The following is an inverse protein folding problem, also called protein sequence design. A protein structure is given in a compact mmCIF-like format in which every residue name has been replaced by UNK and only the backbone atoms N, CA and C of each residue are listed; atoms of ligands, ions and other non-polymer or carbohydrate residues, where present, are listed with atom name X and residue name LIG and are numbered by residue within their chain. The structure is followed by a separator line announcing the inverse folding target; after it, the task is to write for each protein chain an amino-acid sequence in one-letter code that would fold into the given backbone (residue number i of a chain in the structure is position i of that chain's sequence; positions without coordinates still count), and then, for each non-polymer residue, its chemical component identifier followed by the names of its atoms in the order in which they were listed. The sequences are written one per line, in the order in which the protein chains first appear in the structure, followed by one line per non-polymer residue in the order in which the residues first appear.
data_IF_006667395392
#
_entry.id   IF_006667395392
#
_cell.length_a   1.000
_cell.length_b   1.000
_cell.length_c   1.000
_cell.angle_alpha   90.00
_cell.angle_beta   90.00
_cell.angle_gamma   90.00
#
_symmetry.space_group_name_H-M   'P 1'
#
loop_
_entity.id
_entity.type
_entity.pdbx_description
1 polymer ?
#
# COMPACT_ATOMS: atom_id res chain seq x y z
N UNK A 1 19.01 8.30 -7.48
CA UNK A 1 17.66 9.09 -6.62
C UNK A 1 17.33 8.26 -5.53
N UNK A 2 17.24 9.50 -4.38
CA UNK A 2 16.59 8.93 -3.32
C UNK A 2 15.52 8.14 -3.32
N UNK A 3 15.83 6.92 -2.50
CA UNK A 3 14.58 5.92 -2.77
C UNK A 3 12.59 6.08 -2.38
N UNK A 4 12.71 7.77 -1.54
CA UNK A 4 11.17 8.16 -1.30
C UNK A 4 10.76 8.66 -2.41
N UNK A 5 11.95 9.69 -3.60
CA UNK A 5 11.76 10.49 -4.43
C UNK A 5 11.16 9.36 -5.67
N UNK A 6 11.26 8.30 -5.89
CA UNK A 6 10.77 7.06 -6.69
C UNK A 6 9.07 6.70 -6.63
N UNK A 7 8.89 6.94 -5.31
CA UNK A 7 7.19 6.90 -5.01
C UNK A 7 6.26 8.47 -4.90
N UNK A 8 6.79 9.64 -5.37
CA UNK A 8 6.60 10.46 -5.57
C UNK A 8 5.68 10.72 -6.85
N UNK A 9 4.33 10.83 -7.74
CA UNK A 9 4.72 11.20 -8.98
C UNK A 9 4.82 12.74 -9.43
N UNK A 10 5.30 13.73 -8.65
CA UNK A 10 5.83 14.85 -8.99
C UNK A 10 7.23 14.66 -9.53
N UNK A 11 8.05 13.82 -9.14
CA UNK A 11 9.39 13.35 -10.11
C UNK A 11 9.18 12.84 -11.22
N UNK A 12 8.04 12.78 -11.80
CA UNK A 12 8.25 12.16 -13.10
C UNK A 12 7.57 13.04 -14.22
N UNK A 13 8.61 13.62 -15.07
CA UNK A 13 7.66 14.32 -16.31
C UNK A 13 7.47 13.17 -17.60
N UNK A 14 6.66 13.84 -18.31
CA UNK A 14 5.95 13.36 -18.93
C UNK A 14 5.11 11.84 -19.17
N UNK A 15 5.17 11.28 -17.04
CA UNK A 15 4.61 10.06 -17.20
C UNK A 15 5.62 8.82 -17.57
N UNK A 16 6.89 9.21 -17.56
CA UNK A 16 8.22 8.26 -17.81
C UNK A 16 8.36 8.04 -16.59
N UNK A 17 7.64 6.40 -16.38
CA UNK A 17 8.24 5.51 -15.10
C UNK A 17 9.37 4.72 -15.83
N UNK A 18 10.27 4.38 -14.68
CA UNK A 18 10.93 3.35 -15.18
C UNK A 18 10.53 2.11 -14.17
N UNK A 19 9.47 1.13 -14.40
CA UNK A 19 9.15 -0.05 -13.65
C UNK A 19 9.92 -0.77 -13.19
N UNK A 20 11.25 -0.85 -13.53
CA UNK A 20 11.57 -1.94 -13.02
C UNK A 20 12.51 -1.63 -11.97
N UNK A 21 12.92 -0.04 -12.40
CA UNK A 21 13.51 0.69 -10.75
C UNK A 21 12.79 0.89 -9.97
N UNK A 22 11.85 1.23 -10.25
CA UNK A 22 10.55 1.21 -9.41
C UNK A 22 9.90 -0.25 -8.36
N UNK A 23 10.01 -1.43 -9.43
CA UNK A 23 9.85 -2.40 -9.01
C UNK A 23 10.82 -3.08 -8.02
N UNK A 24 12.31 -2.54 -7.90
CA UNK A 24 13.27 -3.15 -7.11
C UNK A 24 13.22 -2.04 -5.86
N UNK A 25 12.89 -1.22 -6.00
CA UNK A 25 12.85 0.12 -4.76
C UNK A 25 11.46 -0.66 -3.97
N UNK A 26 10.43 -0.87 -4.41
CA UNK A 26 9.37 -1.49 -3.81
C UNK A 26 9.48 -2.83 -3.29
N UNK A 27 10.08 -3.79 -3.71
CA UNK A 27 10.50 -4.93 -3.22
C UNK A 27 11.39 -4.43 -2.29
N UNK A 28 12.33 -4.23 -2.17
CA UNK A 28 13.37 -4.31 -1.13
C UNK A 28 12.58 -3.20 0.22
N UNK A 29 11.49 -2.10 0.03
CA UNK A 29 10.78 -1.88 1.23
C UNK A 29 9.84 -2.76 1.70
N UNK A 30 9.86 -3.66 1.21
CA UNK A 30 8.68 -4.97 1.29
C UNK A 30 9.47 -6.02 2.23
N UNK A 31 11.20 -5.97 2.43
CA UNK A 31 11.55 -7.43 2.81
C UNK A 31 11.40 -7.88 3.38
N UNK A 32 10.14 -7.48 4.73
CA UNK A 32 9.81 -8.65 5.72
C UNK A 32 8.71 -9.46 5.09
N UNK A 33 8.00 -8.80 4.33
CA UNK A 33 7.11 -9.67 3.23
C UNK A 33 7.29 -10.81 2.33
N UNK A 34 8.63 -10.65 2.13
CA UNK A 34 9.34 -12.21 1.39
C UNK A 34 9.09 -11.62 0.15
N UNK A 35 9.93 -11.60 -0.89
CA UNK A 35 10.17 -11.56 -2.23
C UNK A 35 9.16 -11.65 -3.47
N UNK A 36 8.62 -12.98 -3.05
CA UNK A 36 7.87 -13.53 -3.69
C UNK A 36 6.53 -12.48 -3.39
N UNK A 37 6.05 -12.79 -2.20
CA UNK A 37 4.64 -11.83 -2.21
C UNK A 37 4.91 -10.07 -2.56
N UNK A 38 5.99 -9.43 -1.89
CA UNK A 38 6.30 -8.44 -2.64
C UNK A 38 5.94 -8.12 -4.06
N UNK A 39 6.87 -9.12 -4.77
CA UNK A 39 6.69 -9.78 -6.32
C UNK A 39 5.35 -9.15 -6.93
N UNK A 40 4.51 -10.88 -6.22
CA UNK A 40 2.80 -10.41 -6.58
C UNK A 40 2.30 -9.24 -6.53
N UNK A 41 2.33 -8.50 -5.09
CA UNK A 41 1.74 -6.75 -4.99
C UNK A 41 2.48 -6.07 -5.89
N UNK A 42 3.40 -5.94 -5.98
CA UNK A 42 3.78 -4.95 -7.50
C UNK A 42 3.45 -5.50 -8.69
N UNK A 43 3.31 -6.77 -8.99
CA UNK A 43 2.50 -7.04 -10.39
C UNK A 43 1.39 -6.79 -10.73
N UNK A 44 0.48 -6.54 -9.66
CA UNK A 44 -0.67 -6.47 -9.37
C UNK A 44 -1.33 -4.81 -9.60
N UNK A 45 -0.34 -4.07 -9.03
CA UNK A 45 -0.53 -2.65 -9.37
C UNK A 45 -0.04 -2.61 -10.31
N UNK A 46 0.90 -3.32 -11.18
CA UNK A 46 1.67 -2.59 -12.80
C UNK A 46 0.09 -2.94 -13.38
N UNK A 47 -0.68 -4.37 -13.20
CA UNK A 47 -1.76 -4.73 -14.07
C UNK A 47 -3.32 -3.73 -13.67
N UNK A 48 -3.19 -3.21 -13.32
CA UNK A 48 -3.90 -1.58 -12.38
C UNK A 48 -4.16 -0.55 -12.62
N UNK A 49 -2.23 -0.14 -12.47
CA UNK A 49 -1.96 1.73 -13.09
C UNK A 49 -0.54 1.79 -13.73
N UNK A 50 -0.52 2.73 -14.31
CA UNK A 50 0.32 3.01 -15.07
C UNK A 50 1.04 4.43 -15.02
N UNK A 51 2.70 4.57 -15.43
CA UNK A 51 3.33 6.22 -15.69
C UNK A 51 3.07 6.57 -13.68
N UNK A 52 2.92 7.87 -13.90
CA UNK A 52 3.43 8.37 -12.22
C UNK A 52 2.48 7.60 -11.23
N UNK A 53 1.09 7.48 -11.82
CA UNK A 53 0.05 7.04 -10.87
C UNK A 53 0.41 5.67 -10.32
N UNK A 54 1.34 5.12 -10.99
CA UNK A 54 1.26 3.34 -10.36
C UNK A 54 2.83 3.65 -9.32
N UNK A 55 3.77 4.72 -9.49
CA UNK A 55 4.69 5.35 -8.47
C UNK A 55 3.97 5.76 -7.06
N UNK A 56 2.83 6.33 -7.55
CA UNK A 56 2.05 7.20 -6.15
C UNK A 56 0.99 5.99 -5.23
N UNK A 57 0.60 5.09 -6.46
CA UNK A 57 0.20 3.73 -5.42
C UNK A 57 1.24 2.92 -4.91
N UNK A 58 2.23 2.51 -5.74
CA UNK A 58 3.47 1.77 -4.95
C UNK A 58 3.24 2.72 -3.53
N UNK A 59 4.01 4.01 -3.53
CA UNK A 59 4.25 4.43 -2.42
C UNK A 59 2.76 4.47 -0.96
N UNK A 60 1.55 4.57 -1.69
CA UNK A 60 0.71 4.84 -0.87
C UNK A 60 0.65 3.06 -0.18
N UNK A 61 0.98 1.85 -1.09
CA UNK A 61 0.38 0.85 -0.82
C UNK A 61 1.73 0.36 0.80
N UNK A 62 3.19 0.82 0.13
CA UNK A 62 4.65 0.83 1.31
C UNK A 62 3.71 1.71 2.19
N UNK A 63 3.20 2.80 2.19
CA UNK A 63 2.77 3.75 3.51
C UNK A 63 1.56 3.03 4.00
N UNK A 64 1.30 1.59 3.47
CA UNK A 64 -0.36 1.51 4.51
C UNK A 64 0.40 0.08 4.80
N UNK A 65 1.09 -0.71 4.36
CA UNK A 65 1.52 -1.82 4.95
C UNK A 65 2.72 -1.62 5.95
N UNK A 66 3.96 -0.57 5.80
CA UNK A 66 4.76 0.00 6.57
C UNK A 66 4.27 0.67 7.52
N UNK A 67 3.00 0.96 7.67
CA UNK A 67 2.54 2.02 8.55
C UNK A 67 2.54 1.72 10.13
N UNK A 68 2.71 2.80 10.96
CA UNK A 68 2.89 2.83 12.21
C UNK A 68 1.45 2.96 12.75
N UNK A 69 1.13 2.01 13.79
CA UNK A 69 -0.45 2.38 13.98
C UNK A 69 -1.09 3.53 15.03
N UNK A 70 -0.13 4.76 14.40
CA UNK A 70 -0.82 5.61 14.76
C UNK A 70 -0.97 6.62 13.50
N UNK A 71 -0.94 6.31 12.14
CA UNK A 71 -0.80 7.12 11.16
C UNK A 71 -2.22 7.77 10.69
N UNK A 72 -2.36 9.05 11.18
CA UNK A 72 -3.44 9.36 11.51
C UNK A 72 -4.11 10.57 9.54
N UNK A 73 -3.28 10.19 8.63
CA UNK A 73 -3.47 10.76 7.23
C UNK A 73 -4.51 10.21 6.19
N UNK A 74 -4.47 9.09 6.49
CA UNK A 74 -5.80 8.39 5.42
C UNK A 74 -6.98 8.81 4.43
N UNK A 75 -7.08 10.27 5.28
CA UNK A 75 -8.74 10.99 5.11
C UNK A 75 -8.71 11.73 3.63
N UNK A 76 -7.38 11.55 3.22
CA UNK A 76 -7.17 12.79 2.39
C UNK A 76 -6.82 11.99 0.61
N UNK A 77 -6.71 10.24 1.02
CA UNK A 77 -6.44 9.30 -0.31
C UNK A 77 -7.55 9.00 -1.23
N UNK A 78 -6.96 9.63 -2.48
CA UNK A 78 -8.20 9.00 -3.37
C UNK A 78 -8.63 7.43 -3.39
N UNK A 79 -9.96 7.26 -3.15
CA UNK A 79 -10.86 6.34 -3.15
C UNK A 79 -10.89 4.83 -3.39
N UNK A 80 -10.09 5.50 -4.86
CA UNK A 80 -10.01 4.00 -6.33
C UNK A 80 -8.60 3.43 -5.51
N UNK A 81 -7.92 4.26 -5.09
CA UNK A 81 -6.07 3.65 -4.46
C UNK A 81 -6.51 2.94 -3.05
N UNK A 82 -7.61 3.82 -2.22
CA UNK A 82 -7.98 2.74 -0.99
C UNK A 82 -8.95 1.36 -1.00
N UNK A 83 -9.50 1.16 -1.93
CA UNK A 83 -10.35 0.07 -2.53
C UNK A 83 -9.23 -0.95 -3.07
N UNK A 84 -8.28 -0.78 -4.28
CA UNK A 84 -7.52 -1.03 -4.75
C UNK A 84 -6.65 -2.03 -3.17
N UNK A 85 -6.50 -0.66 -2.11
CA UNK A 85 -5.28 -1.36 -1.34
C UNK A 85 -5.91 -2.41 -0.28
N UNK A 86 -7.37 -2.11 -0.17
CA UNK A 86 -8.08 -3.55 0.56
C UNK A 86 -8.26 -4.68 -0.09
N UNK A 87 -8.28 -4.49 -1.40
CA UNK A 87 -8.23 -5.47 -2.08
C UNK A 87 -7.11 -6.48 -2.23
N UNK A 88 -6.30 -5.72 -2.07
CA UNK A 88 -4.79 -5.95 -2.47
C UNK A 88 -4.08 -6.91 -0.98
N UNK A 89 -4.61 -6.40 0.13
CA UNK A 89 -4.73 -6.49 1.36
C UNK A 89 -5.36 -8.24 1.57
N UNK A 90 -6.93 -8.11 1.07
CA UNK A 90 -7.82 -9.23 1.14
C UNK A 90 -6.83 -10.46 0.49
N UNK A 91 -6.05 -10.05 -1.04
CA UNK A 91 -5.44 -11.66 -1.57
C UNK A 91 -4.17 -11.57 -1.46
N UNK A 92 -3.25 -10.83 -0.61
CA UNK A 92 -2.23 -11.02 -0.07
C UNK A 92 -2.27 -11.15 1.26
N UNK A 93 -3.20 -11.40 2.27
CA UNK A 93 -3.36 -11.89 3.62
C UNK A 93 -2.79 -10.60 4.32
N UNK A 94 -2.61 -9.59 3.57
CA UNK A 94 -1.91 -7.98 4.83
C UNK A 94 -3.15 -7.86 5.88
N UNK A 95 -2.04 -7.16 6.66
CA UNK A 95 -2.56 -6.56 8.07
C UNK A 95 -2.77 -4.91 7.21
N UNK A 96 -3.72 -4.75 7.33
CA UNK A 96 -3.99 -3.46 7.22
C UNK A 96 -4.13 -2.45 8.80
N UNK A 97 -3.82 -1.47 8.44
CA UNK A 97 -4.13 -0.29 9.91
C UNK A 97 -5.56 0.15 9.69
N UNK A 98 -6.20 -0.35 10.95
CA UNK A 98 -7.23 0.71 10.81
C UNK A 98 -8.19 1.72 11.28
N UNK A 99 -6.84 2.57 10.84
CA UNK A 99 -6.99 3.89 10.75
C UNK A 99 -7.20 4.34 9.18
N UNK A 100 -7.04 3.05 8.48
CA UNK A 100 -6.93 3.26 6.87
C UNK A 100 -8.88 3.32 6.79
N UNK A 101 -9.79 2.37 7.57
CA UNK A 101 -11.42 2.35 7.47
C UNK A 101 -11.78 3.73 7.74
N UNK A 102 -11.14 4.70 8.83
CA UNK A 102 -11.20 6.17 9.45
C UNK A 102 -11.45 6.71 7.89
N UNK A 103 -10.59 7.11 6.73
CA UNK A 103 -10.60 7.99 6.02
C UNK A 103 -11.93 7.40 4.79
N UNK A 104 -12.73 6.79 5.29
CA UNK A 104 -13.84 6.11 4.20
C UNK A 104 -14.94 7.12 4.75
N UNK A 105 -15.80 7.57 3.42
CA UNK A 105 -16.95 7.79 3.83
C UNK A 105 -17.82 6.92 4.45
N UNK A 106 -18.82 8.00 5.07
CA UNK A 106 -19.95 7.00 6.39
C UNK A 106 -21.06 6.34 5.89
N UNK A 107 -20.72 6.07 4.65
CA UNK A 107 -21.35 4.84 3.30
C UNK A 107 -20.81 3.66 2.95
N UNK A 108 -20.08 3.35 3.54
CA UNK A 108 -19.19 1.81 3.17
C UNK A 108 -19.32 0.99 4.40
N UNK A 109 -20.09 0.07 3.97
CA UNK A 109 -20.40 -1.20 5.31
C UNK A 109 -18.90 -2.09 4.22
N UNK A 110 -17.98 -2.23 5.09
CA UNK A 110 -17.20 -3.03 4.83
C UNK A 110 -16.88 -4.25 5.72
N UNK A 111 -17.51 -5.67 5.19
CA UNK A 111 -17.79 -6.61 6.15
C UNK A 111 -16.09 -7.32 6.16
N UNK A 112 -15.41 -6.90 7.18
CA UNK A 112 -14.08 -7.38 7.59
C UNK A 112 -13.85 -8.39 8.42
N UNK A 113 -13.26 -9.92 8.38
CA UNK A 113 -13.19 -10.77 8.85
C UNK A 113 -12.79 -10.24 10.70
N UNK A 114 -13.01 -10.27 11.88
CA UNK A 114 -12.29 -9.62 12.75
C UNK A 114 -11.01 -9.86 13.10
N UNK A 115 -10.98 -11.69 12.76
CA UNK A 115 -9.48 -12.28 13.33
C UNK A 115 -8.75 -11.66 12.01
N UNK A 116 -8.60 -11.33 11.20
CA UNK A 116 -7.51 -10.59 10.57
C UNK A 116 -7.40 -9.02 10.72
N UNK A 117 -7.92 -8.42 11.81
CA UNK A 117 -7.64 -6.78 12.69
C UNK A 117 -6.72 -6.74 13.20
N UNK A 118 -5.47 -6.76 13.38
CA UNK A 118 -4.75 -6.30 14.68
C UNK A 118 -5.50 -5.75 16.28
N UNK A 119 -4.71 -5.96 17.34
CA UNK A 119 -5.17 -5.04 18.28
C UNK A 119 -4.38 -3.67 17.82
N UNK A 120 -4.78 -2.94 18.61
CA UNK A 120 -4.00 -1.71 18.60
C UNK A 120 -2.87 -1.35 19.30
N UNK A 121 -1.72 -1.38 18.73
CA UNK A 121 -0.54 -1.23 18.84
C UNK A 121 0.27 -2.24 19.25
N UNK A 122 0.12 -3.65 18.78
CA UNK A 122 1.10 -4.97 19.12
C UNK A 122 1.57 -5.28 18.14
N UNK A 123 2.68 -5.63 17.94
CA UNK A 123 3.94 -6.66 17.94
C UNK A 123 3.52 -7.69 17.10
N UNK A 124 3.35 -8.50 15.93
CA UNK A 124 3.42 -10.06 15.77
C UNK A 124 4.62 -11.25 16.61
N UNK A 125 4.64 -10.76 17.29
CA UNK A 125 5.58 -12.00 17.68
C UNK A 125 5.25 -12.57 18.75
N UNK A 126 4.03 -12.65 19.21
CA UNK A 126 3.23 -13.53 20.09
C UNK A 126 2.22 -14.62 19.60
N UNK A 127 2.26 -14.84 18.25
CA UNK A 127 1.14 -15.57 17.51
C UNK A 127 1.98 -16.65 17.19
#
# INVERSE_FOLDING_TARGET
MNGEALFNPDSYKDDQVDEEALGEAFGQKLENLGATKARGIFSRIQETFSGAEMAEVCGRVLGTINAECGADEFHRWNYDHLEFIIELAREFDLVIPRNLLNGLPEQLILLVEAKRLGDPGCDDQDR
#
